data_IF_818022365953
#
_entry.id   IF_818022365953
#
_cell.length_a   1.000
_cell.length_b   1.000
_cell.length_c   1.000
_cell.angle_alpha   90.00
_cell.angle_beta   90.00
_cell.angle_gamma   90.00
#
_symmetry.space_group_name_H-M   'P 1'
#
loop_
_entity.id
_entity.type
_entity.pdbx_description
1 polymer ?
#
# COMPACT_ATOMS: atom_id res chain seq x y z
N UNK A 1 -7.99 10.29 15.06
CA UNK A 1 -6.87 9.38 15.84
C UNK A 1 -5.11 9.85 14.72
N UNK A 2 -4.30 10.01 15.36
CA UNK A 2 -2.98 10.39 14.61
C UNK A 2 -2.49 9.05 14.67
N UNK A 3 -2.26 8.13 12.98
CA UNK A 3 -1.71 6.95 13.02
C UNK A 3 -0.04 7.05 13.41
N UNK A 4 0.74 6.25 13.70
CA UNK A 4 2.01 6.12 13.86
C UNK A 4 2.70 5.48 12.89
N UNK A 5 4.18 5.75 12.49
CA UNK A 5 4.34 5.07 11.47
C UNK A 5 4.64 4.02 11.71
N UNK A 6 4.57 3.19 12.59
CA UNK A 6 4.15 1.52 13.45
C UNK A 6 2.71 1.25 12.89
N UNK A 7 1.87 2.14 12.68
CA UNK A 7 0.54 1.98 12.67
C UNK A 7 0.24 1.55 10.90
N UNK A 8 0.48 2.53 10.20
CA UNK A 8 0.83 2.45 8.63
C UNK A 8 1.51 1.38 8.45
N UNK A 9 2.67 0.56 8.83
CA UNK A 9 3.58 -0.50 8.99
C UNK A 9 2.74 -1.48 8.41
N UNK A 10 1.71 -1.74 9.98
CA UNK A 10 0.94 -2.87 10.56
C UNK A 10 -0.22 -3.17 9.35
N UNK A 11 -0.58 -1.62 9.09
CA UNK A 11 -2.23 -1.83 8.01
C UNK A 11 -1.55 -2.34 6.42
N UNK A 12 -0.14 -1.62 6.20
CA UNK A 12 0.49 -2.18 5.17
C UNK A 12 0.84 -3.51 4.82
N UNK A 13 1.28 -3.97 6.08
CA UNK A 13 1.60 -5.83 6.15
C UNK A 13 -0.11 -6.36 6.01
N UNK A 14 -0.93 -5.82 6.64
CA UNK A 14 -2.36 -6.65 6.68
C UNK A 14 -2.79 -6.57 5.41
N UNK A 15 -2.90 -5.61 4.67
CA UNK A 15 -3.35 -5.56 3.58
C UNK A 15 -2.75 -6.19 2.31
N UNK A 16 -1.29 -6.32 2.42
CA UNK A 16 -0.90 -7.22 1.57
C UNK A 16 -0.97 -8.54 1.83
N UNK A 17 -1.00 -8.95 2.98
CA UNK A 17 -1.44 -10.69 3.48
C UNK A 17 -2.93 -10.77 2.88
N UNK A 18 -3.46 -10.04 2.84
CA UNK A 18 -5.16 -9.90 2.45
C UNK A 18 -5.20 -10.35 0.80
N UNK A 19 -4.26 -9.09 0.63
CA UNK A 19 -4.09 -9.43 -1.19
C UNK A 19 -3.59 -10.42 -1.92
N UNK A 20 -2.61 -10.85 -1.54
CA UNK A 20 -1.74 -11.83 -2.05
C UNK A 20 -2.18 -13.68 -1.42
N UNK A 21 -3.11 -13.46 -0.02
CA UNK A 21 -3.50 -14.40 0.13
C UNK A 21 -2.51 -15.36 1.79
N UNK A 22 -1.67 -14.44 2.03
CA UNK A 22 -0.65 -14.75 3.10
C UNK A 22 -0.88 -14.34 4.65
N UNK A 23 -0.70 -15.05 5.85
CA UNK A 23 -0.60 -15.18 6.64
C UNK A 23 0.64 -13.46 7.12
N UNK A 24 -0.16 -12.80 7.66
CA UNK A 24 1.06 -11.52 8.46
C UNK A 24 2.40 -12.43 8.94
N UNK A 25 2.46 -13.21 8.92
CA UNK A 25 3.68 -13.52 9.79
C UNK A 25 4.49 -14.17 8.69
N UNK A 26 3.77 -13.91 7.33
CA UNK A 26 4.61 -14.46 6.08
C UNK A 26 5.58 -13.30 5.42
N UNK A 27 5.12 -11.86 5.79
CA UNK A 27 5.41 -10.61 4.90
C UNK A 27 6.40 -10.30 5.93
N UNK A 28 8.27 -9.76 5.19
CA UNK A 28 8.65 -9.40 5.74
C UNK A 28 8.92 -8.09 4.97
N UNK A 29 9.97 -7.29 5.81
CA UNK A 29 9.88 -5.93 4.92
C UNK A 29 11.20 -5.90 3.88
N UNK A 30 11.82 -6.59 3.41
CA UNK A 30 13.19 -6.76 2.62
C UNK A 30 12.33 -7.67 1.49
N UNK A 31 11.28 -8.32 1.59
CA UNK A 31 10.21 -9.00 0.49
C UNK A 31 10.69 -7.72 -0.54
N UNK A 32 10.87 -8.34 -1.74
CA UNK A 32 10.96 -7.89 -2.97
C UNK A 32 9.70 -8.00 -4.29
N UNK A 33 9.16 -7.36 -4.70
CA UNK A 33 8.18 -7.10 -5.81
C UNK A 33 8.67 -8.37 -7.18
N UNK A 34 9.61 -8.60 -7.33
CA UNK A 34 10.42 -9.34 -8.02
C UNK A 34 9.78 -9.38 -9.83
N UNK A 35 9.11 -7.91 -10.30
CA UNK A 35 8.71 -7.28 -10.83
C UNK A 35 8.23 -5.70 -10.92
N UNK A 36 8.10 -4.94 -11.93
CA UNK A 36 7.64 -3.34 -11.71
C UNK A 36 6.22 -3.48 -11.33
N UNK A 37 6.14 -3.14 -10.12
CA UNK A 37 4.52 -3.01 -9.48
C UNK A 37 3.71 -1.69 -10.67
N UNK A 38 4.38 -1.04 -11.01
CA UNK A 38 3.62 0.15 -11.69
C UNK A 38 3.34 -0.26 -13.47
N UNK A 39 3.54 -1.57 -13.84
CA UNK A 39 3.09 -1.59 -15.02
C UNK A 39 3.25 -3.74 -15.09
N UNK A 40 1.90 -3.40 -14.47
CA UNK A 40 0.83 -4.43 -14.36
C UNK A 40 -0.19 -4.37 -15.41
N UNK A 41 -0.21 -5.17 -16.60
CA UNK A 41 -1.25 -5.59 -17.58
C UNK A 41 -2.56 -5.80 -16.75
N UNK A 42 -3.55 -4.58 -16.69
CA UNK A 42 -5.35 -5.06 -16.06
C UNK A 42 -5.78 -5.89 -17.11
N UNK A 43 -6.02 -6.84 -16.13
CA UNK A 43 -6.77 -7.86 -16.99
C UNK A 43 -8.28 -7.89 -16.89
N UNK A 44 -9.11 -8.04 -17.97
CA UNK A 44 -10.59 -7.79 -18.04
C UNK A 44 -11.11 -8.61 -17.16
N UNK A 45 -10.76 -10.03 -16.93
CA UNK A 45 -11.49 -11.31 -16.48
C UNK A 45 -10.66 -11.83 -15.48
N UNK A 46 -10.10 -11.56 -14.74
CA UNK A 46 -9.63 -11.95 -13.07
C UNK A 46 -8.51 -10.15 -12.52
N UNK A 47 -8.93 -9.95 -11.21
CA UNK A 47 -8.13 -9.43 -11.04
C UNK A 47 -6.76 -9.89 -9.96
N UNK A 48 -5.75 -9.72 -10.38
CA UNK A 48 -4.38 -9.76 -9.61
C UNK A 48 -4.33 -9.56 -8.78
N UNK A 49 -3.27 -9.99 -7.54
CA UNK A 49 -3.11 -9.11 -6.35
C UNK A 49 -2.37 -7.60 -6.52
N UNK A 50 -1.39 -8.26 -7.92
CA UNK A 50 -0.62 -6.95 -8.16
C UNK A 50 -1.51 -5.81 -8.69
N UNK A 51 -2.62 -5.96 -9.50
CA UNK A 51 -3.69 -4.98 -9.47
C UNK A 51 -4.12 -4.11 -8.82
N UNK A 52 -4.86 -4.90 -7.61
CA UNK A 52 -5.22 -4.18 -6.56
C UNK A 52 -4.16 -3.32 -5.39
N UNK A 53 -2.83 -3.98 -5.50
CA UNK A 53 -1.59 -3.17 -4.72
C UNK A 53 -1.50 -1.88 -5.41
N UNK A 54 -1.28 -2.22 -7.09
CA UNK A 54 -1.37 -0.88 -7.78
C UNK A 54 -2.37 0.07 -7.87
N UNK A 55 -3.49 -0.06 -7.47
CA UNK A 55 -4.76 0.83 -7.48
C UNK A 55 -4.57 1.24 -6.01
N UNK A 56 -4.22 0.26 -4.86
CA UNK A 56 -3.36 0.82 -3.43
C UNK A 56 -3.00 2.16 -3.60
N UNK A 57 -1.92 1.72 -4.15
CA UNK A 57 -0.74 2.73 -4.54
C UNK A 57 -1.27 3.77 -5.18
N UNK A 58 -2.40 4.00 -6.17
CA UNK A 58 -2.52 5.24 -7.03
C UNK A 58 -3.80 5.96 -6.36
N UNK A 59 -3.90 5.57 -5.46
CA UNK A 59 -5.78 6.00 -4.22
C UNK A 59 -4.78 6.57 -3.34
N UNK A 60 -3.49 6.18 -2.92
CA UNK A 60 -2.64 7.20 -1.62
C UNK A 60 -2.02 8.16 -2.71
N UNK A 61 -1.72 8.06 -3.91
CA UNK A 61 -1.38 9.15 -5.17
C UNK A 61 -2.03 10.46 -4.96
N UNK A 62 -1.19 11.75 -4.66
CA UNK A 62 -1.90 13.35 -4.95
C UNK A 62 -1.24 13.57 -6.59
N UNK A 63 -2.01 14.32 -7.14
CA UNK A 63 -1.85 14.53 -8.63
C UNK A 63 -0.26 14.63 -8.95
N UNK A 64 0.68 14.90 -8.07
CA UNK A 64 2.22 15.27 -8.50
C UNK A 64 2.54 13.51 -8.09
N UNK A 65 2.66 13.05 -7.37
CA UNK A 65 2.80 11.58 -7.25
C UNK A 65 2.16 10.77 -8.28
N UNK A 66 1.17 10.80 -8.74
CA UNK A 66 0.00 10.62 -9.78
C UNK A 66 1.30 10.47 -10.93
N UNK A 67 1.55 12.08 -11.07
CA UNK A 67 2.51 12.40 -12.34
C UNK A 67 4.00 11.18 -12.14
N UNK A 68 4.32 11.13 -11.09
CA UNK A 68 5.69 10.55 -11.09
C UNK A 68 5.41 9.19 -10.98
N UNK A 69 4.45 8.30 -10.79
CA UNK A 69 4.32 6.74 -11.48
C UNK A 69 4.29 6.98 -12.79
N UNK A 70 2.91 7.61 -13.36
CA UNK A 70 3.07 7.84 -14.93
C UNK A 70 4.14 7.73 -15.44
N UNK A 71 5.54 8.76 -15.04
CA UNK A 71 6.57 8.67 -15.86
C UNK A 71 7.32 7.81 -15.17
N UNK A 72 7.72 6.65 -14.42
CA UNK A 72 8.40 5.24 -13.81
C UNK A 72 9.13 6.26 -13.40
N UNK A 73 9.14 7.12 -12.68
CA UNK A 73 9.82 8.42 -11.50
C UNK A 73 9.72 7.38 -9.87
N UNK A 74 8.44 6.93 -9.53
CA UNK A 74 8.68 6.34 -8.37
C UNK A 74 8.91 4.76 -8.56
N UNK A 75 9.93 4.26 -7.34
CA UNK A 75 10.65 2.91 -7.59
C UNK A 75 10.36 2.41 -5.99
N UNK A 76 9.06 1.23 -6.10
CA UNK A 76 8.51 0.80 -4.85
C UNK A 76 9.48 -0.71 -5.44
N UNK A 77 10.34 -1.35 -4.47
CA UNK A 77 10.87 -2.25 -5.18
C UNK A 77 10.73 -3.61 -3.75
N UNK A 78 10.21 -2.82 -2.48
CA UNK A 78 10.30 -4.03 -1.84
C UNK A 78 8.82 -3.61 -0.06
N UNK A 79 8.87 -4.13 -0.01
CA UNK A 79 7.06 -3.90 1.20
C UNK A 79 7.66 -2.69 1.61
N UNK A 80 8.90 -3.23 2.30
CA UNK A 80 9.81 -1.46 3.16
C UNK A 80 9.32 -0.24 2.34
N UNK A 81 9.45 0.05 1.39
CA UNK A 81 9.54 0.66 0.31
C UNK A 81 7.98 1.29 0.14
N UNK A 82 7.16 0.25 0.37
CA UNK A 82 5.56 0.26 0.04
C UNK A 82 5.16 1.05 1.83
N UNK A 83 5.67 0.86 2.92
CA UNK A 83 5.15 0.96 3.97
C UNK A 83 5.49 2.45 3.87
N UNK A 84 7.22 3.27 3.69
CA UNK A 84 7.76 4.02 3.97
C UNK A 84 7.28 5.01 2.82
N UNK A 85 6.28 4.76 1.62
CA UNK A 85 5.85 5.37 0.67
C UNK A 85 3.90 5.99 1.42
N UNK A 86 3.81 4.71 1.66
CA UNK A 86 2.07 4.90 2.56
C UNK A 86 2.85 5.85 3.88
N UNK A 87 3.49 5.73 4.60
CA UNK A 87 3.99 6.79 5.68
C UNK A 87 4.34 8.46 5.05
N UNK A 88 4.53 8.72 4.19
CA UNK A 88 4.65 9.62 3.33
C UNK A 88 3.73 10.24 2.79
N UNK A 89 2.48 9.61 2.42
CA UNK A 89 1.15 10.35 2.15
C UNK A 89 0.43 10.23 3.34
N UNK A 90 0.63 9.39 4.18
CA UNK A 90 -0.20 10.07 5.55
C UNK A 90 0.50 11.44 5.57
N UNK A 91 1.67 11.89 5.78
CA UNK A 91 2.22 13.01 6.25
C UNK A 91 1.70 14.21 5.67
N UNK A 92 1.66 13.85 4.15
CA UNK A 92 1.39 14.63 3.26
C UNK A 92 -0.26 15.49 3.52
N UNK A 93 -1.34 14.46 3.16
CA UNK A 93 -2.40 14.43 3.75
C UNK A 93 -3.14 12.89 4.21
N UNK A 94 -3.09 13.27 5.62
CA UNK A 94 -3.85 12.17 6.36
C UNK A 94 -5.11 11.84 6.47
N UNK A 95 -5.83 12.65 6.13
CA UNK A 95 -7.46 12.82 5.93
C UNK A 95 -7.45 11.87 4.57
N UNK A 96 -6.69 12.55 3.10
CA UNK A 96 -7.23 12.04 1.90
C UNK A 96 -6.61 10.43 2.18
N UNK A 97 -5.37 10.10 2.58
CA UNK A 97 -5.32 8.78 3.40
C UNK A 97 -5.87 7.84 3.55
N UNK A 98 -6.80 8.22 4.83
CA UNK A 98 -7.64 7.38 5.54
C UNK A 98 -9.29 7.30 4.86
N UNK A 99 -9.56 8.52 3.90
CA UNK A 99 -10.54 8.04 3.05
C UNK A 99 -10.39 7.61 2.05
N UNK A 100 -8.97 7.21 1.23
CA UNK A 100 -8.59 6.51 0.08
C UNK A 100 -8.00 4.99 0.58
N UNK A 101 -7.58 4.79 1.61
CA UNK A 101 -7.15 3.34 2.21
C UNK A 101 -8.56 2.61 1.72
N UNK A 102 -8.64 1.58 0.69
CA UNK A 102 -9.37 0.44 0.74
C UNK A 102 -8.82 -0.65 0.95
N UNK A 103 -9.38 -1.72 2.25
CA UNK A 103 -11.23 -1.52 2.36
C UNK A 103 -10.94 -0.43 3.61
N UNK A 104 -12.05 0.64 3.80
CA UNK A 104 -11.75 1.77 4.40
C UNK A 104 -11.24 1.03 6.12
N UNK A 105 -9.83 2.32 6.17
CA UNK A 105 -9.90 2.24 7.22
C UNK A 105 -10.13 1.93 8.13
N UNK A 106 -10.60 0.73 9.45
CA UNK A 106 -11.21 0.24 10.55
C UNK A 106 -10.24 0.37 11.70
N UNK A 107 -11.26 0.94 12.86
CA UNK A 107 -9.87 0.93 13.68
C UNK A 107 -9.46 -0.72 14.69
N UNK A 108 -10.67 -1.49 13.96
CA UNK A 108 -10.11 -2.85 14.16
C UNK A 108 -8.45 -3.63 13.37
N UNK A 109 -8.51 -2.39 12.54
CA UNK A 109 -6.80 -3.39 11.63
C UNK A 109 -5.93 -2.73 13.40
N UNK A 110 -6.14 -2.08 14.07
CA UNK A 110 -5.12 -1.88 15.05
C UNK A 110 -5.56 -2.66 16.25
N UNK A 111 -6.85 -3.32 16.54
CA UNK A 111 -7.11 -4.13 17.71
C UNK A 111 -5.86 -4.99 18.37
N UNK A 112 -4.81 -5.27 17.65
CA UNK A 112 -3.55 -6.05 17.93
C UNK A 112 -2.58 -5.84 18.40
N UNK A 113 -2.58 -4.56 18.84
CA UNK A 113 -2.22 -3.73 19.73
C UNK A 113 -1.63 -3.97 21.01
N UNK A 114 -2.51 -4.77 21.35
CA UNK A 114 -1.91 -5.17 22.93
C UNK A 114 -0.80 -6.17 23.30
#
# INVERSE_FOLDING_TARGET
>A
MKLTKNDIYTICIKRLAQIFGLDVSQIDLEMNWDCKLFNVKRSFWEINPFEELNDDIEDAANELIFSKIKNNQLMIRTVRDLCEYMVDRYEDDPDLFVKNMFPPFDKAWLEDRK
#
